data_IF_519603474595
#
_entry.id   IF_519603474595
#
_cell.length_a   1.000
_cell.length_b   1.000
_cell.length_c   1.000
_cell.angle_alpha   90.00
_cell.angle_beta   90.00
_cell.angle_gamma   90.00
#
_symmetry.space_group_name_H-M   'P 1'
#
loop_
_entity.id
_entity.type
_entity.pdbx_description
1 polymer ?
#
# COMPACT_ATOMS: atom_id res chain seq x y z
N UNK A 1 -20.67 68.69 23.51
CA UNK A 1 -21.05 67.15 23.62
C UNK A 1 -20.81 66.66 22.53
N UNK A 2 -19.82 65.75 22.32
CA UNK A 2 -19.63 65.15 21.20
C UNK A 2 -20.53 63.76 20.82
N UNK A 3 -21.13 63.48 20.14
CA UNK A 3 -21.63 62.33 19.97
C UNK A 3 -20.62 61.09 19.08
N UNK A 4 -20.55 60.28 19.93
CA UNK A 4 -20.04 58.65 19.69
C UNK A 4 -20.57 57.83 18.44
N UNK A 5 -20.37 57.95 17.10
CA UNK A 5 -21.18 57.12 16.30
C UNK A 5 -20.65 55.46 16.34
N UNK A 6 -21.68 54.44 16.90
CA UNK A 6 -20.95 53.25 16.73
C UNK A 6 -20.49 52.41 15.56
N UNK A 7 -19.14 52.42 15.67
CA UNK A 7 -18.40 51.51 14.10
C UNK A 7 -19.36 49.98 14.69
N UNK A 8 -20.23 49.73 13.27
CA UNK A 8 -20.38 48.39 13.51
C UNK A 8 -19.34 47.86 12.53
N UNK A 9 -18.28 46.60 12.59
CA UNK A 9 -17.62 45.81 12.52
C UNK A 9 -18.83 44.78 11.55
N UNK A 10 -19.09 44.96 10.22
CA UNK A 10 -19.40 43.97 9.32
C UNK A 10 -18.62 42.65 9.40
N UNK A 11 -19.08 41.86 10.17
CA UNK A 11 -17.95 40.60 9.96
C UNK A 11 -18.85 39.78 8.85
N UNK A 12 -17.69 39.89 7.78
CA UNK A 12 -17.72 39.08 6.73
C UNK A 12 -18.13 37.56 6.70
N UNK A 13 -18.87 36.94 6.75
CA UNK A 13 -19.23 35.60 6.87
C UNK A 13 -19.02 35.16 5.26
N UNK A 14 -17.85 34.29 5.26
CA UNK A 14 -17.48 33.74 4.15
C UNK A 14 -17.97 32.71 4.01
N UNK A 15 -18.51 32.41 2.59
CA UNK A 15 -19.22 30.82 2.11
C UNK A 15 -18.11 30.07 2.73
N UNK A 16 -19.10 29.08 3.83
CA UNK A 16 -18.15 27.40 3.73
C UNK A 16 -18.12 26.94 2.74
N UNK A 17 -17.70 26.64 1.73
CA UNK A 17 -17.13 26.17 0.78
C UNK A 17 -17.41 24.81 1.26
N UNK A 18 -18.19 23.36 0.82
CA UNK A 18 -18.51 22.60 1.05
C UNK A 18 -17.12 21.62 0.13
N UNK A 19 -16.20 20.57 0.93
CA UNK A 19 -15.60 19.99 0.33
C UNK A 19 -15.94 19.51 -0.82
N UNK A 20 -15.27 19.10 -1.81
CA UNK A 20 -15.38 18.51 -2.85
C UNK A 20 -15.51 16.92 -2.72
N UNK A 21 -15.77 16.17 -3.89
CA UNK A 21 -15.79 14.83 -3.54
C UNK A 21 -14.38 14.12 -3.07
N UNK A 22 -13.18 14.67 -4.07
CA UNK A 22 -12.16 14.62 -4.00
C UNK A 22 -11.49 14.68 -2.62
N UNK A 23 -12.01 15.92 -2.27
CA UNK A 23 -11.11 16.04 -0.72
C UNK A 23 -12.04 15.53 0.51
N UNK A 24 -12.87 15.39 0.10
CA UNK A 24 -13.92 14.38 1.27
C UNK A 24 -13.05 12.47 1.03
N UNK A 25 -12.65 12.48 -0.44
CA UNK A 25 -11.80 10.86 -0.02
C UNK A 25 -11.07 10.92 0.30
N UNK A 26 -10.20 12.05 0.52
CA UNK A 26 -8.96 12.49 0.84
C UNK A 26 -8.27 11.91 2.30
N UNK A 27 -9.77 13.02 2.99
CA UNK A 27 -9.88 13.09 4.52
C UNK A 27 -10.37 11.86 5.15
N UNK A 28 -11.12 11.25 4.31
CA UNK A 28 -11.38 9.66 4.64
C UNK A 28 -10.49 8.89 4.90
N UNK A 29 -9.59 8.65 3.66
CA UNK A 29 -8.76 7.89 3.21
C UNK A 29 -7.43 7.86 3.86
N UNK A 30 -7.47 9.19 4.68
CA UNK A 30 -5.90 9.82 5.41
C UNK A 30 -6.01 8.98 7.25
N UNK A 31 -7.78 9.52 7.77
CA UNK A 31 -8.23 8.62 8.53
C UNK A 31 -8.28 7.21 8.94
N UNK A 32 -8.64 6.78 7.56
CA UNK A 32 -9.32 5.06 7.33
C UNK A 32 -8.36 4.54 6.31
N UNK A 33 -7.43 4.34 6.10
CA UNK A 33 -6.52 3.89 5.32
C UNK A 33 -6.90 2.57 4.33
N UNK A 34 -6.40 2.00 3.58
CA UNK A 34 -7.12 1.12 2.08
C UNK A 34 -6.18 -0.25 3.13
N UNK A 35 -6.62 -1.40 2.95
CA UNK A 35 -6.20 -2.43 3.50
C UNK A 35 -6.78 -3.49 2.33
N UNK A 36 -5.65 -3.81 1.20
CA UNK A 36 -5.96 -4.13 -0.04
C UNK A 36 -6.09 -5.91 0.76
N UNK A 37 -7.07 -6.78 -0.41
CA UNK A 37 -6.39 -8.11 0.03
C UNK A 37 -5.95 -8.99 -0.98
N UNK A 38 -5.27 -8.73 -2.06
CA UNK A 38 -4.57 -8.97 -3.05
C UNK A 38 -4.12 -8.67 -3.93
N UNK A 39 -2.43 -8.83 -4.09
CA UNK A 39 -1.56 -7.85 -5.09
C UNK A 39 -0.57 -8.85 -5.31
N UNK A 40 -0.25 -8.96 -6.90
CA UNK A 40 0.63 -9.96 -6.99
C UNK A 40 2.36 -9.25 -7.46
N UNK A 41 2.75 -8.21 -6.96
CA UNK A 41 3.57 -7.60 -6.92
C UNK A 41 4.92 -8.88 -6.95
N UNK A 42 5.11 -10.09 -5.81
CA UNK A 42 5.51 -10.52 -5.42
C UNK A 42 6.10 -11.68 -6.56
N UNK A 43 5.14 -11.97 -7.26
CA UNK A 43 4.88 -13.05 -8.71
C UNK A 43 5.75 -12.24 -9.61
N UNK A 44 5.12 -10.80 -9.75
CA UNK A 44 6.01 -10.44 -11.18
C UNK A 44 7.56 -9.65 -10.90
N UNK A 45 7.57 -9.53 -9.73
CA UNK A 45 9.30 -9.52 -9.15
C UNK A 45 9.94 -10.77 -9.47
N UNK A 46 9.41 -12.10 -9.62
CA UNK A 46 9.93 -13.01 -10.07
C UNK A 46 10.40 -13.49 -11.14
N UNK A 47 8.73 -12.99 -11.83
CA UNK A 47 8.95 -12.96 -13.54
C UNK A 47 10.09 -11.97 -14.53
N UNK A 48 9.52 -10.84 -13.70
CA UNK A 48 10.11 -9.32 -14.28
C UNK A 48 11.87 -9.51 -14.18
N UNK A 49 11.78 -9.92 -12.98
CA UNK A 49 13.69 -9.66 -12.11
C UNK A 49 14.46 -11.03 -11.71
N UNK A 50 13.79 -12.20 -11.91
CA UNK A 50 14.00 -13.31 -11.29
C UNK A 50 14.32 -13.07 -10.14
N UNK A 51 13.81 -12.41 -9.12
CA UNK A 51 13.66 -12.33 -7.59
C UNK A 51 14.93 -11.51 -7.24
N UNK A 52 15.38 -10.76 -8.32
CA UNK A 52 16.95 -10.06 -8.12
C UNK A 52 16.87 -8.47 -7.92
N UNK A 53 16.45 -7.93 -6.63
CA UNK A 53 15.80 -6.84 -6.11
C UNK A 53 17.17 -6.11 -6.43
N UNK A 54 18.35 -6.20 -7.04
CA UNK A 54 19.67 -4.81 -7.58
C UNK A 54 18.94 -4.50 -9.11
N UNK A 55 18.31 -5.19 -9.30
CA UNK A 55 17.64 -5.01 -10.79
C UNK A 55 16.61 -3.59 -10.57
N UNK A 56 15.87 -3.25 -10.27
CA UNK A 56 15.02 -2.46 -9.69
C UNK A 56 15.12 -1.73 -8.60
N UNK A 57 13.88 -0.49 -8.38
CA UNK A 57 13.72 0.22 -6.74
C UNK A 57 12.33 0.02 -7.10
N UNK A 58 11.96 -0.41 -6.06
CA UNK A 58 10.22 -0.77 -5.78
C UNK A 58 9.96 0.87 -4.81
N UNK A 59 10.90 1.67 -4.68
CA UNK A 59 10.33 3.17 -4.04
C UNK A 59 9.91 3.81 -5.48
N UNK A 60 10.15 3.44 -6.86
CA UNK A 60 9.45 3.95 -7.81
C UNK A 60 9.84 3.73 -8.85
N UNK A 61 8.95 2.50 -9.61
CA UNK A 61 9.48 2.06 -10.93
C UNK A 61 9.27 2.92 -12.04
N UNK A 62 10.11 2.30 -13.19
CA UNK A 62 9.65 3.03 -14.53
C UNK A 62 8.40 2.75 -14.88
N UNK A 63 7.68 3.26 -15.30
CA UNK A 63 6.26 3.07 -15.79
C UNK A 63 6.05 2.35 -16.50
N UNK A 64 7.11 2.06 -17.68
CA UNK A 64 6.29 1.07 -18.37
C UNK A 64 6.51 -1.13 -17.34
N UNK A 65 7.56 -0.47 -16.24
CA UNK A 65 7.14 -1.54 -15.25
C UNK A 65 6.10 -1.68 -14.57
N UNK A 66 5.52 -0.17 -13.88
CA UNK A 66 4.73 -0.07 -13.32
C UNK A 66 3.60 -0.36 -14.08
N UNK A 67 3.21 -0.28 -15.33
CA UNK A 67 2.25 -0.83 -16.11
C UNK A 67 1.97 -1.88 -16.53
N UNK A 68 2.76 -3.01 -15.84
CA UNK A 68 2.86 -4.85 -15.56
C UNK A 68 2.63 -5.00 -14.04
N UNK A 69 3.30 -3.86 -13.22
CA UNK A 69 3.33 -5.08 -11.92
C UNK A 69 2.16 -3.69 -11.05
N UNK A 70 1.51 -3.04 -11.60
CA UNK A 70 0.34 -1.55 -10.80
C UNK A 70 0.35 -0.96 -9.68
N UNK A 71 2.42 -1.52 -9.06
CA UNK A 71 2.64 -1.17 -7.69
C UNK A 71 4.28 -0.77 -7.76
N UNK A 72 4.17 0.20 -6.83
CA UNK A 72 4.94 0.92 -6.94
C UNK A 72 5.29 1.30 -5.07
N UNK A 73 6.19 2.14 -4.26
CA UNK A 73 5.74 1.99 -3.15
C UNK A 73 5.08 4.02 -2.95
N UNK A 74 5.92 4.43 -4.05
CA UNK A 74 5.22 6.23 -4.35
C UNK A 74 3.62 5.68 -4.47
N UNK A 75 2.92 4.96 -5.33
CA UNK A 75 1.48 5.07 -6.05
C UNK A 75 1.00 4.30 -4.51
N UNK A 76 1.41 3.34 -4.27
CA UNK A 76 0.99 2.84 -2.91
C UNK A 76 0.51 3.76 -1.88
N UNK A 77 1.59 4.85 -1.39
CA UNK A 77 1.55 5.43 -0.41
C UNK A 77 0.33 7.13 -0.95
N UNK A 78 0.45 7.07 -2.10
CA UNK A 78 -0.21 8.31 -2.55
C UNK A 78 -1.78 7.91 -2.86
N UNK A 79 -2.26 6.50 -3.35
CA UNK A 79 -3.73 6.01 -2.97
C UNK A 79 -3.89 5.63 -0.93
N UNK A 80 -3.07 6.13 -0.36
CA UNK A 80 -3.62 5.70 0.66
C UNK A 80 -3.64 4.55 1.24
N UNK A 81 -2.40 3.20 0.84
CA UNK A 81 -2.49 1.87 1.11
C UNK A 81 -1.76 2.14 2.60
N UNK A 82 -3.13 1.38 3.65
CA UNK A 82 -2.54 1.17 4.63
C UNK A 82 -2.01 -0.14 5.41
N UNK A 83 -2.59 -1.22 4.27
CA UNK A 83 -2.16 -2.47 4.80
C UNK A 83 -2.39 -3.50 2.93
N UNK A 84 -1.47 -4.09 3.08
CA UNK A 84 -1.36 -5.04 1.69
C UNK A 84 -1.25 -6.67 2.05
N UNK A 85 -2.30 -7.71 1.52
CA UNK A 85 -1.94 -9.33 1.89
C UNK A 85 -1.18 -9.32 0.17
N UNK A 86 -0.02 -9.33 -0.04
CA UNK A 86 0.84 -9.80 -0.92
C UNK A 86 0.54 -11.48 -1.02
N UNK A 87 0.21 -11.33 -2.46
CA UNK A 87 -0.11 -13.01 -3.39
C UNK A 87 1.23 -13.67 -3.15
N UNK A 88 1.14 -14.84 -3.17
CA UNK A 88 2.23 -15.85 -2.91
C UNK A 88 1.46 -16.80 -3.99
N UNK A 89 1.31 -16.45 -5.29
CA UNK A 89 0.92 -17.28 -6.59
C UNK A 89 1.82 -18.26 -6.97
N UNK A 90 1.78 -19.30 -7.47
CA UNK A 90 2.47 -20.28 -7.98
C UNK A 90 1.56 -20.86 -9.10
N UNK A 91 1.78 -21.07 -10.76
CA UNK A 91 0.60 -22.20 -11.22
C UNK A 91 0.30 -23.49 -10.72
N UNK A 92 -0.84 -23.13 -11.34
CA UNK A 92 -1.39 -24.92 -10.91
C UNK A 92 -1.16 -26.03 -11.96
N UNK A 93 -0.82 -25.84 -12.87
CA UNK A 93 -0.20 -26.85 -13.63
C UNK A 93 1.46 -26.81 -13.41
N UNK A 94 2.38 -27.11 -12.28
CA UNK A 94 3.85 -27.08 -11.77
C UNK A 94 3.09 -28.58 -10.99
N UNK A 95 4.15 -29.14 -11.07
CA UNK A 95 4.28 -30.78 -10.05
C UNK A 95 4.23 -29.94 -8.67
N UNK A 96 3.49 -30.77 -7.63
CA UNK A 96 3.45 -30.83 -6.52
C UNK A 96 4.46 -30.33 -5.73
N UNK A 97 5.83 -30.99 -5.93
CA UNK A 97 6.90 -30.57 -5.07
C UNK A 97 7.86 -29.46 -5.85
N UNK A 98 7.05 -28.92 -6.84
CA UNK A 98 7.81 -27.84 -7.40
C UNK A 98 7.06 -26.69 -7.17
N UNK A 99 5.52 -26.58 -7.36
CA UNK A 99 4.42 -26.12 -6.58
C UNK A 99 4.86 -25.45 -4.75
N UNK A 100 5.14 -26.02 -4.13
CA UNK A 100 5.64 -26.32 -2.81
C UNK A 100 6.97 -25.28 -2.74
N UNK A 101 7.67 -25.74 -3.42
CA UNK A 101 9.27 -24.78 -3.52
C UNK A 101 8.93 -23.64 -4.38
N UNK A 102 8.14 -23.02 -5.08
CA UNK A 102 8.02 -22.01 -5.41
C UNK A 102 7.16 -21.06 -4.74
N UNK A 103 6.50 -21.97 -3.65
CA UNK A 103 5.33 -20.94 -2.61
C UNK A 103 6.20 -20.40 -1.41
N UNK A 104 7.37 -21.24 -1.12
CA UNK A 104 8.35 -20.80 -0.43
C UNK A 104 9.53 -19.63 -0.75
N UNK A 105 9.36 -19.88 -2.09
CA UNK A 105 10.26 -19.16 -2.88
C UNK A 105 9.48 -17.32 -2.96
N UNK A 106 8.26 -17.73 -2.78
CA UNK A 106 7.44 -16.00 -3.56
C UNK A 106 7.57 -15.70 -2.03
N UNK A 107 7.26 -16.65 -0.35
CA UNK A 107 7.22 -15.78 0.90
C UNK A 107 8.54 -15.29 1.09
N UNK A 108 9.80 -15.75 0.50
CA UNK A 108 10.80 -15.20 0.26
C UNK A 108 10.81 -14.12 -0.32
N UNK A 109 10.48 -13.80 -1.53
CA UNK A 109 10.25 -12.71 -2.19
C UNK A 109 9.89 -11.50 -1.57
N UNK A 110 8.73 -11.69 -0.37
CA UNK A 110 7.63 -10.55 0.48
C UNK A 110 8.90 -10.09 1.41
N UNK A 111 9.20 -11.49 2.11
CA UNK A 111 10.42 -11.10 3.49
C UNK A 111 11.66 -10.25 2.84
N UNK A 112 11.72 -10.48 1.42
CA UNK A 112 13.42 -9.49 1.24
C UNK A 112 12.50 -7.64 0.88
N UNK A 113 11.23 -8.01 0.33
CA UNK A 113 10.74 -7.03 -0.30
C UNK A 113 10.76 -5.91 1.63
N UNK A 114 10.51 -6.42 2.42
CA UNK A 114 9.74 -5.90 3.76
C UNK A 114 11.53 -5.25 4.20
N UNK A 115 12.05 -6.26 3.76
CA UNK A 115 14.05 -5.78 4.80
C UNK A 115 14.27 -4.76 3.47
N UNK A 116 14.25 -4.71 2.84
CA UNK A 116 15.34 -3.85 1.83
C UNK A 116 14.13 -2.83 2.14
N UNK A 117 12.96 -2.48 2.23
CA UNK A 117 12.29 -0.80 2.51
C UNK A 117 11.44 -0.90 3.65
N UNK A 118 12.64 -1.08 5.06
CA UNK A 118 11.74 -0.75 6.35
C UNK A 118 11.36 0.15 7.11
N UNK A 119 11.26 1.40 5.72
CA UNK A 119 10.74 2.99 5.86
C UNK A 119 9.45 2.44 5.82
N UNK A 120 9.24 1.52 4.74
CA UNK A 120 8.21 1.73 4.03
C UNK A 120 6.79 0.55 4.60
N UNK A 121 7.47 -1.10 5.03
CA UNK A 121 6.65 -1.68 5.40
C UNK A 121 7.09 -2.45 6.67
N UNK A 122 6.28 -2.90 7.12
CA UNK A 122 6.07 -3.90 8.64
C UNK A 122 5.54 -4.97 7.77
N UNK A 123 5.98 -6.24 8.36
CA UNK A 123 5.34 -7.23 8.50
C UNK A 123 4.18 -7.49 9.70
N UNK A 124 3.24 -8.27 9.44
CA UNK A 124 1.80 -8.39 10.08
C UNK A 124 1.80 -9.24 9.87
N UNK A 125 1.22 -10.23 11.24
CA UNK A 125 0.29 -11.41 11.04
C UNK A 125 -1.00 -11.29 11.80
N UNK A 126 -0.63 -10.24 12.30
CA UNK A 126 -1.91 -10.23 13.69
C UNK A 126 -2.55 -8.93 13.13
N UNK A 127 -4.01 -8.26 13.54
CA UNK A 127 -4.84 -6.79 13.53
C UNK A 127 -3.79 -6.14 14.85
N UNK A 128 -3.26 -6.52 15.51
CA UNK A 128 -2.92 -5.79 16.41
C UNK A 128 -1.14 -5.24 15.32
N UNK A 129 -0.73 -5.59 15.27
CA UNK A 129 0.39 -5.52 13.68
C UNK A 129 0.25 -4.79 12.78
N UNK A 130 -1.20 -5.28 11.96
CA UNK A 130 -1.47 -3.86 11.17
C UNK A 130 -1.61 -2.60 11.65
N UNK A 131 -2.46 -2.90 12.77
CA UNK A 131 -2.76 -0.97 13.71
C UNK A 131 -1.38 -1.15 14.03
N UNK A 132 -0.55 -1.21 14.39
CA UNK A 132 0.69 -0.75 14.64
C UNK A 132 2.00 -0.20 13.60
N UNK A 133 2.08 -1.11 12.65
CA UNK A 133 2.40 -0.57 11.02
C UNK A 133 1.91 1.05 10.67
N UNK A 134 0.17 0.73 11.15
CA UNK A 134 0.00 2.05 9.90
C UNK A 134 0.02 3.05 11.05
N UNK A 135 -0.04 2.97 12.31
CA UNK A 135 0.23 3.76 13.43
C UNK A 135 2.25 4.39 13.01
N UNK A 136 2.75 3.96 12.72
CA UNK A 136 3.62 4.13 12.70
C UNK A 136 4.29 4.61 10.77
N UNK A 137 3.03 4.84 10.19
CA UNK A 137 3.33 5.22 8.82
C UNK A 137 3.59 4.05 7.85
N UNK A 138 3.83 2.97 8.06
CA UNK A 138 3.67 2.14 7.63
C UNK A 138 3.07 1.33 6.30
N UNK A 139 3.08 0.60 5.66
CA UNK A 139 2.21 -0.34 4.77
C UNK A 139 2.50 -1.73 5.65
N UNK A 140 1.44 -2.01 6.39
CA UNK A 140 1.45 -3.20 6.54
C UNK A 140 1.38 -4.34 6.02
N UNK A 141 1.99 -5.53 5.85
CA UNK A 141 2.31 -6.44 4.94
C UNK A 141 1.98 -7.85 5.02
N UNK A 142 1.03 -8.32 4.96
CA UNK A 142 0.74 -9.73 5.39
C UNK A 142 1.05 -10.30 3.94
N UNK A 143 1.12 -11.63 4.79
CA UNK A 143 1.16 -12.58 3.34
C UNK A 143 -0.21 -13.58 3.07
N UNK A 144 -0.61 -13.59 1.70
CA UNK A 144 -1.58 -14.62 1.59
C UNK A 144 -1.23 -15.46 0.34
N UNK A 145 -1.34 -16.75 0.52
CA UNK A 145 -1.06 -18.61 -0.39
C UNK A 145 -2.53 -18.08 -1.00
N UNK A 146 -2.06 -17.79 -2.32
CA UNK A 146 -2.72 -18.33 -3.17
C UNK A 146 -2.93 -19.30 -4.11
N UNK A 147 -4.36 -20.45 -3.75
CA UNK A 147 -3.86 -21.89 -4.07
C UNK A 147 -4.08 -23.10 -3.47
N UNK A 148 -4.39 -24.07 -3.13
CA UNK A 148 -4.33 -24.98 -1.83
C UNK A 148 -3.77 -25.83 -2.56
N UNK A 149 -3.34 -26.01 -3.86
CA UNK A 149 -1.92 -26.70 -4.86
C UNK A 149 -0.67 -26.57 -4.10
N UNK A 150 -0.39 -25.30 -3.38
CA UNK A 150 0.51 -24.74 -2.76
C UNK A 150 1.34 -25.48 -1.42
N UNK A 151 0.64 -26.33 -0.93
CA UNK A 151 0.63 -26.85 -0.12
C UNK A 151 0.32 -28.35 -0.07
#
# INVERSE_FOLDING_TARGET
>A
MKKLLPLFALAALSPAYAATPEETAREVLAKSPIIDGHNDTPHQIAELFDRDFSKFNLSALPADVLAKTHTDIRTARAGFLGGQFWSVYVDAALPKHEAVTRTIQQIDVVRQMIARYPESFAYASTAAEVEGAMKAGKIASMIGMEGGHSI
#
